data_IF_297552741084
#
_entry.id   IF_297552741084
#
_cell.length_a   1.000
_cell.length_b   1.000
_cell.length_c   1.000
_cell.angle_alpha   90.00
_cell.angle_beta   90.00
_cell.angle_gamma   90.00
#
_symmetry.space_group_name_H-M   'P 1'
#
loop_
_entity.id
_entity.type
_entity.pdbx_description
1 polymer ?
#
# COMPACT_ATOMS: atom_id res chain seq x y z
N UNK A 1 30.69 -6.32 30.43
CA UNK A 1 31.15 -5.51 28.98
C UNK A 1 29.57 -5.17 28.68
N UNK A 2 29.30 -4.13 28.05
CA UNK A 2 27.75 -3.91 27.65
C UNK A 2 27.64 -4.53 26.20
N UNK A 3 27.58 -5.46 25.77
CA UNK A 3 27.16 -6.14 24.66
C UNK A 3 26.01 -5.72 23.80
N UNK A 4 24.99 -5.51 24.93
CA UNK A 4 23.51 -4.57 23.98
C UNK A 4 23.61 -3.24 23.70
N UNK A 5 24.69 -2.82 24.24
CA UNK A 5 25.31 -1.42 23.85
C UNK A 5 25.88 -1.34 22.63
N UNK A 6 26.88 -1.81 22.65
CA UNK A 6 27.86 -2.09 21.59
C UNK A 6 26.59 -2.70 20.01
N UNK A 7 25.98 -3.65 20.42
CA UNK A 7 25.00 -4.27 18.74
C UNK A 7 24.14 -2.56 18.82
N UNK A 8 23.41 -2.03 19.87
CA UNK A 8 22.73 -1.00 19.87
C UNK A 8 23.60 0.12 18.53
N UNK A 9 24.59 0.65 19.08
CA UNK A 9 25.16 1.32 17.87
C UNK A 9 25.87 0.88 16.52
N UNK A 10 25.84 -0.90 16.90
CA UNK A 10 26.57 -1.36 14.98
C UNK A 10 24.79 -1.00 14.49
N UNK A 11 23.76 -1.54 14.89
CA UNK A 11 22.50 -1.03 14.39
C UNK A 11 22.15 -0.19 13.64
N UNK A 12 22.20 1.18 14.46
CA UNK A 12 22.04 2.46 14.20
C UNK A 12 23.06 2.69 12.80
N UNK A 13 24.21 2.08 13.30
CA UNK A 13 25.30 2.61 12.21
C UNK A 13 24.61 1.93 10.92
N UNK A 14 24.15 0.59 10.51
CA UNK A 14 23.97 -0.03 9.88
C UNK A 14 22.26 -0.02 8.65
N UNK A 15 21.70 0.79 9.79
CA UNK A 15 20.06 1.80 9.48
C UNK A 15 20.62 3.03 8.89
N UNK A 16 21.63 3.50 9.54
CA UNK A 16 22.07 5.00 8.78
C UNK A 16 22.30 4.70 6.92
N UNK A 17 23.78 3.86 6.74
CA UNK A 17 24.08 3.22 5.91
C UNK A 17 23.16 2.55 4.50
N UNK A 18 21.64 1.81 5.55
CA UNK A 18 20.72 1.82 4.54
C UNK A 18 19.89 2.54 4.21
N UNK A 19 19.96 4.09 4.96
CA UNK A 19 18.71 4.76 4.91
C UNK A 19 19.60 5.68 3.49
N UNK A 20 20.78 5.96 3.63
CA UNK A 20 22.06 6.44 2.82
C UNK A 20 21.84 6.00 2.07
N UNK A 21 21.81 4.42 1.86
CA UNK A 21 21.76 3.77 0.05
C UNK A 21 20.44 4.27 -0.70
N UNK A 22 19.35 4.03 0.77
CA UNK A 22 17.87 4.48 -0.18
C UNK A 22 17.95 6.22 -0.89
N UNK A 23 18.63 6.66 -0.60
CA UNK A 23 18.36 8.57 -0.88
C UNK A 23 19.37 8.25 -1.66
N UNK A 24 20.72 7.58 -2.12
CA UNK A 24 21.07 7.49 -2.99
C UNK A 24 20.61 6.84 -4.47
N UNK A 25 19.69 5.70 -3.95
CA UNK A 25 19.16 5.12 -5.09
C UNK A 25 18.18 6.17 -5.96
N UNK A 26 17.72 6.94 -4.85
CA UNK A 26 16.47 7.79 -5.09
C UNK A 26 17.13 8.95 -6.50
N UNK A 27 18.49 9.51 -5.80
CA UNK A 27 19.18 10.39 -6.58
C UNK A 27 19.74 9.81 -7.74
N UNK A 28 20.20 8.22 -7.70
CA UNK A 28 20.68 7.70 -9.31
C UNK A 28 19.98 7.38 -10.38
N UNK A 29 18.38 7.29 -10.12
CA UNK A 29 17.41 7.04 -11.15
C UNK A 29 16.98 8.29 -11.47
N UNK A 30 16.90 9.80 -11.18
CA UNK A 30 16.89 11.01 -11.56
C UNK A 30 17.86 11.33 -12.57
N UNK A 31 19.20 11.50 -12.26
CA UNK A 31 20.10 11.73 -12.44
C UNK A 31 20.31 11.36 -13.95
N UNK A 32 19.81 10.55 -14.98
CA UNK A 32 19.85 10.61 -16.53
C UNK A 32 19.14 11.56 -16.90
N UNK A 33 17.67 12.30 -16.47
CA UNK A 33 16.47 12.78 -16.65
C UNK A 33 16.97 14.38 -16.80
N UNK A 34 17.82 14.37 -15.14
CA UNK A 34 18.62 15.62 -14.59
C UNK A 34 19.30 16.16 -16.11
N UNK A 35 20.43 15.24 -16.64
CA UNK A 35 21.27 15.46 -17.11
C UNK A 35 20.65 15.72 -18.83
N UNK A 36 19.62 15.04 -19.02
CA UNK A 36 18.76 15.21 -20.11
C UNK A 36 18.59 17.02 -20.38
N UNK A 37 18.27 17.93 -19.67
CA UNK A 37 18.30 18.77 -19.94
C UNK A 37 19.72 19.91 -18.98
N UNK A 38 20.80 20.24 -19.06
CA UNK A 38 21.65 20.35 -18.12
C UNK A 38 21.90 22.12 -17.94
N UNK A 39 21.16 22.72 -19.24
CA UNK A 39 20.84 24.18 -18.65
C UNK A 39 20.03 24.85 -17.63
N UNK A 40 18.45 23.84 -17.14
CA UNK A 40 17.73 23.80 -16.55
C UNK A 40 18.01 23.13 -15.34
N UNK A 41 19.09 22.17 -15.35
CA UNK A 41 19.85 21.48 -14.23
C UNK A 41 20.90 22.97 -13.43
N UNK A 42 21.49 23.70 -14.32
CA UNK A 42 22.28 24.82 -13.73
C UNK A 42 21.46 26.11 -13.24
N UNK A 43 20.85 26.34 -13.92
CA UNK A 43 19.68 27.63 -13.28
C UNK A 43 18.79 26.97 -12.02
N UNK A 44 18.62 25.87 -11.68
CA UNK A 44 18.09 25.03 -10.29
C UNK A 44 19.10 25.07 -9.32
N UNK A 45 20.55 24.60 -9.98
CA UNK A 45 21.61 24.82 -8.84
C UNK A 45 22.34 25.71 -8.62
N UNK A 46 22.21 27.30 -9.41
CA UNK A 46 22.39 28.62 -8.70
C UNK A 46 22.71 29.46 -7.72
N UNK A 47 23.07 29.94 -6.66
CA UNK A 47 22.81 30.34 -5.92
C UNK A 47 22.29 29.14 -4.77
N UNK A 48 22.88 28.02 -4.41
CA UNK A 48 22.57 26.74 -3.59
C UNK A 48 24.16 26.28 -2.94
N UNK A 49 23.85 25.85 -2.26
CA UNK A 49 25.12 25.02 -1.34
C UNK A 49 25.83 24.09 -2.82
N UNK A 50 25.44 23.77 -4.07
CA UNK A 50 25.62 22.86 -4.66
C UNK A 50 26.36 23.57 -5.98
N UNK A 51 27.09 24.96 -5.53
CA UNK A 51 27.71 25.42 -6.81
C UNK A 51 28.58 24.98 -7.55
N UNK A 52 29.74 24.39 -6.82
CA UNK A 52 30.94 23.39 -7.68
C UNK A 52 30.31 22.51 -8.21
N UNK A 53 29.33 22.08 -8.46
CA UNK A 53 29.08 21.12 -9.38
C UNK A 53 28.61 22.23 -11.04
N UNK A 54 28.42 23.11 -10.94
CA UNK A 54 28.04 24.76 -12.27
C UNK A 54 29.29 24.32 -13.20
N UNK A 55 30.63 23.88 -13.10
CA UNK A 55 31.68 24.06 -13.68
C UNK A 55 31.67 22.98 -14.48
N UNK A 56 31.63 21.86 -13.84
CA UNK A 56 31.64 20.46 -14.50
C UNK A 56 30.51 20.24 -15.58
N UNK A 57 29.83 20.85 -14.90
CA UNK A 57 27.88 20.79 -15.95
C UNK A 57 28.53 21.62 -17.11
N UNK A 58 29.05 23.21 -17.36
CA UNK A 58 29.70 24.45 -18.06
C UNK A 58 30.36 22.98 -18.87
N UNK A 59 31.16 22.56 -18.87
CA UNK A 59 32.16 21.61 -19.39
C UNK A 59 31.47 20.99 -20.25
N UNK A 60 31.01 19.98 -19.55
CA UNK A 60 29.98 18.93 -20.11
C UNK A 60 28.77 19.72 -21.47
N UNK A 61 28.33 20.84 -20.90
CA UNK A 61 27.36 21.27 -22.26
C UNK A 61 28.18 22.06 -23.27
N UNK A 62 29.19 22.21 -22.93
CA UNK A 62 30.40 22.81 -23.82
C UNK A 62 30.67 21.59 -24.95
N UNK A 63 30.81 20.35 -24.32
CA UNK A 63 31.01 19.14 -24.80
C UNK A 63 29.60 18.56 -25.54
N UNK A 64 29.02 18.69 -25.28
CA UNK A 64 27.62 18.22 -25.99
C UNK A 64 27.00 19.11 -26.93
N UNK A 65 27.13 20.23 -27.24
CA UNK A 65 27.04 21.20 -27.86
C UNK A 65 28.23 20.47 -29.69
N UNK A 66 29.29 20.49 -29.10
CA UNK A 66 30.33 19.89 -30.05
C UNK A 66 30.24 18.62 -30.67
N UNK A 67 29.16 17.52 -30.12
CA UNK A 67 28.73 16.24 -30.28
C UNK A 67 27.59 15.73 -30.85
N UNK A 68 27.03 16.81 -31.83
CA UNK A 68 25.77 16.88 -32.46
C UNK A 68 25.60 15.78 -32.89
N UNK A 69 24.46 14.66 -32.29
CA UNK A 69 24.04 13.40 -33.45
C UNK A 69 23.73 12.37 -32.43
N UNK A 70 24.67 12.50 -31.22
CA UNK A 70 24.78 11.10 -29.88
C UNK A 70 23.39 11.16 -28.79
N UNK A 71 22.62 10.47 -28.74
CA UNK A 71 21.13 10.48 -27.78
C UNK A 71 21.82 9.85 -26.90
N UNK A 72 22.82 9.56 -26.07
CA UNK A 72 23.88 9.02 -24.98
C UNK A 72 24.37 9.62 -24.66
N UNK A 73 24.20 10.31 -22.88
CA UNK A 73 25.44 10.55 -22.34
C UNK A 73 26.86 10.07 -22.52
N UNK A 74 28.08 11.24 -22.99
CA UNK A 74 29.05 11.06 -22.99
C UNK A 74 29.92 9.88 -21.52
N UNK A 75 30.34 8.91 -21.85
CA UNK A 75 30.92 8.40 -20.85
C UNK A 75 32.57 8.40 -20.15
N UNK A 76 32.17 9.82 -20.28
CA UNK A 76 33.86 10.63 -19.59
C UNK A 76 33.87 10.94 -18.09
N UNK A 77 35.33 11.22 -18.36
CA UNK A 77 35.29 11.77 -16.97
C UNK A 77 35.03 12.58 -16.18
N UNK A 78 34.67 13.74 -17.12
CA UNK A 78 33.36 14.88 -16.25
C UNK A 78 32.01 14.69 -16.29
N UNK A 79 31.24 13.43 -17.04
CA UNK A 79 29.81 13.30 -16.57
C UNK A 79 30.17 12.01 -15.25
N UNK A 80 31.36 11.36 -15.21
CA UNK A 80 31.51 10.67 -14.32
C UNK A 80 31.37 11.49 -12.75
N UNK A 81 32.16 12.05 -12.66
CA UNK A 81 32.62 13.13 -11.58
C UNK A 81 30.97 14.01 -11.56
N UNK A 82 30.14 14.51 -12.42
CA UNK A 82 28.96 15.09 -12.62
C UNK A 82 28.22 13.75 -11.54
N UNK A 83 28.39 12.88 -11.79
CA UNK A 83 27.51 11.84 -11.62
C UNK A 83 27.95 10.96 -10.70
N UNK A 84 29.10 11.35 -9.66
CA UNK A 84 29.69 11.43 -8.51
C UNK A 84 29.23 11.97 -7.59
N UNK A 85 29.29 13.39 -7.87
CA UNK A 85 28.86 14.22 -7.10
C UNK A 85 27.70 14.82 -6.67
N UNK A 86 26.62 14.32 -7.39
CA UNK A 86 25.01 13.68 -7.46
C UNK A 86 25.01 12.30 -6.40
N UNK A 87 25.74 11.69 -6.46
CA UNK A 87 25.49 10.31 -5.47
C UNK A 87 25.96 11.17 -4.31
N UNK A 88 27.09 11.52 -3.68
CA UNK A 88 27.89 12.04 -2.56
C UNK A 88 26.49 13.28 -1.81
N UNK A 89 26.11 13.97 -2.86
CA UNK A 89 25.40 15.40 -2.33
C UNK A 89 23.78 14.85 -2.68
N UNK A 90 23.11 13.60 -2.28
CA UNK A 90 21.65 12.39 -2.68
C UNK A 90 20.75 13.66 -2.35
N UNK A 91 21.18 14.79 -1.50
CA UNK A 91 19.91 15.40 -1.14
C UNK A 91 19.67 16.62 -2.14
N UNK A 92 20.27 16.55 -2.93
CA UNK A 92 19.61 17.72 -4.52
C UNK A 92 18.55 17.23 -5.15
N UNK A 93 18.17 15.56 -4.63
CA UNK A 93 16.97 15.60 -5.73
C UNK A 93 15.55 15.93 -4.83
N UNK A 94 15.75 16.77 -3.59
CA UNK A 94 14.88 17.30 -3.18
C UNK A 94 14.09 18.99 -4.22
N UNK A 95 15.23 19.29 -4.91
CA UNK A 95 15.01 20.68 -6.01
C UNK A 95 14.41 19.72 -7.20
N UNK A 96 14.44 18.79 -7.18
CA UNK A 96 13.28 18.38 -8.34
C UNK A 96 12.33 17.53 -8.57
N UNK A 97 11.21 18.16 -7.13
CA UNK A 97 10.33 16.64 -7.12
C UNK A 97 9.26 16.68 -8.00
N UNK A 98 9.34 17.34 -9.65
CA UNK A 98 8.84 16.88 -10.68
C UNK A 98 8.89 15.95 -11.40
N UNK A 99 10.24 15.53 -11.31
CA UNK A 99 11.02 13.93 -11.59
C UNK A 99 10.62 12.83 -11.09
N UNK A 100 10.47 13.08 -9.47
CA UNK A 100 10.58 11.89 -9.01
C UNK A 100 9.15 11.31 -9.05
N UNK A 101 7.60 12.15 -9.42
CA UNK A 101 6.60 11.77 -9.86
C UNK A 101 6.37 11.27 -10.83
N UNK A 102 7.19 12.12 -11.77
CA UNK A 102 7.26 11.46 -13.68
C UNK A 102 8.44 10.42 -13.79
N UNK A 103 8.35 9.64 -12.65
CA UNK A 103 9.41 8.46 -12.89
C UNK A 103 8.77 7.38 -13.79
N UNK A 104 9.30 6.48 -14.29
CA UNK A 104 8.67 5.29 -15.21
C UNK A 104 8.30 4.15 -14.49
N UNK A 105 7.14 3.65 -14.82
CA UNK A 105 6.82 2.40 -14.19
C UNK A 105 7.62 1.52 -13.27
N UNK A 106 9.02 0.87 -14.20
CA UNK A 106 9.93 0.13 -14.07
C UNK A 106 10.62 0.67 -12.30
N UNK A 107 11.04 1.88 -13.07
CA UNK A 107 11.98 2.73 -11.82
C UNK A 107 11.16 2.85 -10.32
N UNK A 108 9.84 3.16 -10.69
CA UNK A 108 8.59 2.58 -9.14
C UNK A 108 8.74 1.44 -8.57
N UNK A 109 8.87 0.27 -9.42
CA UNK A 109 8.81 -0.57 -8.84
C UNK A 109 10.26 -1.47 -8.15
N UNK A 110 11.22 -0.79 -9.28
CA UNK A 110 12.66 -0.70 -8.54
C UNK A 110 12.67 0.18 -7.22
N UNK A 111 12.09 1.17 -6.86
CA UNK A 111 12.57 2.21 -5.68
C UNK A 111 11.62 1.35 -4.64
N UNK A 112 10.10 1.02 -5.26
CA UNK A 112 9.31 0.02 -3.88
C UNK A 112 10.08 -1.22 -3.72
N UNK A 113 10.53 -1.86 -4.40
CA UNK A 113 11.22 -3.11 -4.37
C UNK A 113 12.26 -2.90 -3.44
N UNK A 114 13.13 -1.56 -3.59
CA UNK A 114 14.47 -1.36 -2.59
C UNK A 114 13.57 -1.05 -1.19
N UNK A 115 13.03 -0.32 -1.18
CA UNK A 115 12.00 0.07 0.10
C UNK A 115 11.76 -1.10 0.92
N UNK A 116 10.98 -2.44 0.09
CA UNK A 116 10.43 -2.97 0.80
C UNK A 116 11.69 -4.06 1.29
N UNK A 117 13.10 -3.84 0.41
CA UNK A 117 14.36 -4.69 0.98
C UNK A 117 14.68 -4.02 2.45
N UNK A 118 14.62 -2.79 2.00
CA UNK A 118 15.42 -2.10 3.54
C UNK A 118 13.98 -2.24 4.92
N UNK A 119 12.96 -2.03 4.59
CA UNK A 119 11.89 -1.90 5.76
C UNK A 119 12.04 -3.40 6.36
N UNK A 120 12.20 -4.76 5.51
CA UNK A 120 12.69 -6.23 6.01
C UNK A 120 13.53 -5.93 6.74
N UNK A 121 14.88 -5.86 6.23
CA UNK A 121 16.29 -6.06 6.19
C UNK A 121 16.38 -5.12 7.97
N UNK A 122 15.77 -4.13 8.02
CA UNK A 122 15.34 -3.01 9.17
C UNK A 122 14.60 -4.13 10.62
N UNK A 123 13.41 -5.00 10.08
CA UNK A 123 12.71 -5.94 11.05
C UNK A 123 13.71 -6.93 11.40
N UNK A 124 14.76 -7.29 10.77
CA UNK A 124 15.58 -8.77 10.71
C UNK A 124 16.91 -8.16 11.26
N UNK A 125 17.21 -6.72 11.42
CA UNK A 125 18.48 -6.48 12.44
C UNK A 125 17.87 -6.44 13.58
N UNK A 126 16.53 -5.75 14.05
CA UNK A 126 15.48 -5.34 15.31
C UNK A 126 15.17 -6.86 15.70
N UNK A 127 15.08 -8.20 15.17
CA UNK A 127 14.86 -9.35 15.58
C UNK A 127 15.70 -9.93 17.07
N UNK A 128 14.58 -9.50 17.85
CA UNK A 128 15.38 -10.38 18.99
C UNK A 128 14.52 -11.62 19.57
N UNK A 129 14.99 -12.35 20.22
CA UNK A 129 14.07 -13.61 20.85
C UNK A 129 12.97 -13.52 21.56
N UNK A 130 12.94 -12.21 22.23
CA UNK A 130 12.11 -11.58 22.91
C UNK A 130 10.99 -11.09 21.95
N UNK A 131 11.06 -10.16 21.20
CA UNK A 131 10.18 -9.73 20.14
C UNK A 131 9.69 -11.23 19.57
N UNK A 132 10.28 -12.07 18.94
CA UNK A 132 9.85 -13.15 18.04
C UNK A 132 8.89 -14.06 19.13
N UNK A 133 9.37 -14.39 20.44
CA UNK A 133 8.19 -15.17 21.74
C UNK A 133 7.19 -14.06 21.69
N UNK A 134 7.02 -13.33 21.31
CA UNK A 134 6.35 -12.04 21.53
C UNK A 134 5.14 -12.20 20.45
N UNK A 135 5.41 -11.97 19.33
CA UNK A 135 4.55 -12.18 17.88
C UNK A 135 4.22 -13.89 17.91
N UNK A 136 5.04 -14.85 18.03
CA UNK A 136 4.22 -16.03 18.49
C UNK A 136 3.59 -15.89 19.29
N UNK A 137 3.55 -15.87 20.53
CA UNK A 137 2.14 -15.43 21.62
C UNK A 137 1.11 -14.63 21.03
N UNK A 138 1.69 -13.69 20.24
CA UNK A 138 0.19 -12.80 19.96
C UNK A 138 -0.57 -13.69 18.62
N UNK A 139 0.37 -14.05 17.78
CA UNK A 139 0.37 -15.37 16.99
C UNK A 139 -1.20 -16.60 17.29
N UNK A 140 -0.60 -17.37 18.16
CA UNK A 140 -1.65 -18.38 19.20
C UNK A 140 -2.90 -17.35 20.01
N UNK A 141 -2.72 -16.78 19.89
CA UNK A 141 -3.72 -16.08 20.58
C UNK A 141 -4.76 -15.31 19.58
N UNK A 142 -4.14 -15.25 18.58
CA UNK A 142 -5.40 -14.37 17.55
C UNK A 142 -5.73 -15.62 16.45
N UNK A 143 -4.87 -16.92 16.58
CA UNK A 143 -5.56 -18.21 16.40
C UNK A 143 -6.58 -19.04 17.28
N UNK A 144 -6.63 -18.92 18.33
CA UNK A 144 -7.58 -18.95 19.20
C UNK A 144 -8.92 -18.45 19.47
N UNK A 145 -9.13 -17.22 19.08
CA UNK A 145 -9.85 -15.76 18.67
C UNK A 145 -10.56 -16.33 17.46
N UNK A 146 -9.86 -17.15 16.44
CA UNK A 146 -10.38 -17.01 15.03
C UNK A 146 -10.98 -18.57 14.96
N UNK A 147 -11.02 -19.63 15.75
CA UNK A 147 -11.34 -20.71 16.02
C UNK A 147 -12.79 -20.34 16.85
N UNK A 148 -12.76 -19.28 17.96
CA UNK A 148 -14.23 -18.95 18.88
C UNK A 148 -14.81 -18.62 17.65
N UNK A 149 -14.08 -17.63 16.85
CA UNK A 149 -15.42 -16.66 15.88
C UNK A 149 -15.57 -17.74 15.03
N UNK A 150 -15.13 -18.58 14.50
CA UNK A 150 -15.69 -19.51 13.60
C UNK A 150 -16.73 -20.27 13.96
N UNK A 151 -16.22 -20.84 15.27
CA UNK A 151 -17.71 -21.48 16.32
C UNK A 151 -18.89 -20.90 16.47
N UNK A 152 -18.69 -19.67 16.89
CA UNK A 152 -20.31 -18.37 16.94
C UNK A 152 -21.00 -18.56 15.88
N UNK A 153 -20.09 -18.28 14.32
CA UNK A 153 -20.76 -18.20 12.77
C UNK A 153 -21.49 -19.72 12.41
N UNK A 154 -21.02 -20.79 13.34
CA UNK A 154 -21.68 -22.00 13.03
C UNK A 154 -22.82 -21.90 13.66
N UNK A 155 -22.81 -21.60 14.79
CA UNK A 155 -24.11 -21.61 15.90
C UNK A 155 -25.01 -20.22 15.49
N UNK A 156 -24.47 -19.65 14.75
CA UNK A 156 -25.38 -18.40 14.28
C UNK A 156 -26.10 -18.78 13.31
N UNK A 157 -25.33 -19.54 12.11
CA UNK A 157 -26.13 -19.83 11.37
C UNK A 157 -27.13 -20.95 10.66
N UNK A 158 -26.78 -21.77 12.33
CA UNK A 158 -27.74 -23.20 12.86
C UNK A 158 -28.69 -22.37 13.56
N UNK A 159 -29.12 -21.04 14.31
CA UNK A 159 -29.86 -20.64 14.70
C UNK A 159 -30.70 -19.73 13.92
N UNK A 160 -30.25 -19.26 12.55
CA UNK A 160 -31.01 -18.30 11.64
C UNK A 160 -32.02 -19.52 10.61
N UNK A 161 -31.13 -20.35 10.50
CA UNK A 161 -31.97 -21.43 9.89
C UNK A 161 -32.90 -22.22 10.76
N UNK A 162 -32.69 -22.18 11.58
CA UNK A 162 -34.29 -22.37 12.37
C UNK A 162 -34.76 -21.63 12.96
N UNK A 163 -34.83 -20.18 12.81
CA UNK A 163 -35.57 -19.19 13.27
C UNK A 163 -36.04 -19.20 11.47
N UNK A 164 -35.34 -19.11 10.54
CA UNK A 164 -36.80 -19.33 9.04
C UNK A 164 -37.33 -20.46 8.95
N UNK A 165 -37.10 -21.88 9.29
CA UNK A 165 -38.31 -22.43 9.68
C UNK A 165 -39.28 -22.12 10.49
N UNK A 166 -39.25 -21.93 11.91
CA UNK A 166 -40.45 -21.54 12.26
C UNK A 166 -40.99 -20.21 11.68
N UNK A 167 -40.25 -19.60 11.13
CA UNK A 167 -41.36 -18.04 10.07
C UNK A 167 -42.05 -18.68 9.29
N UNK A 168 -41.76 -19.59 8.56
CA UNK A 168 -42.12 -20.18 7.68
C UNK A 168 -43.44 -20.98 8.01
N UNK A 169 -43.32 -21.99 8.97
CA UNK A 169 -44.72 -22.61 10.02
C UNK A 169 -45.60 -21.88 10.34
N UNK A 170 -45.03 -20.73 11.19
CA UNK A 170 -45.96 -19.36 11.55
C UNK A 170 -46.86 -18.90 10.56
N UNK A 171 -45.96 -18.65 9.37
CA UNK A 171 -46.69 -17.99 7.91
C UNK A 171 -48.00 -18.87 7.74
N UNK A 172 -47.44 -20.19 7.67
CA UNK A 172 -48.41 -21.15 7.13
C UNK A 172 -49.45 -21.52 7.65
N UNK A 173 -49.67 -21.69 9.71
CA UNK A 173 -50.28 -21.07 10.12
C UNK A 173 -51.38 -20.14 9.76
N UNK A 174 -50.98 -19.07 10.02
CA UNK A 174 -51.71 -18.22 9.86
C UNK A 174 -52.40 -18.11 8.06
N UNK A 175 -52.04 -18.36 7.48
CA UNK A 175 -52.67 -18.36 6.39
C UNK A 175 -53.84 -19.29 6.36
N UNK A 176 -53.31 -20.79 6.72
CA UNK A 176 -54.71 -21.75 6.97
C UNK A 176 -55.70 -21.26 7.25
N UNK A 177 -55.69 -20.09 8.84
CA UNK A 177 -56.04 -19.91 9.49
C UNK A 177 -57.43 -18.50 8.65
N UNK A 178 -56.64 -17.94 8.05
CA UNK A 178 -57.42 -17.02 6.97
C UNK A 178 -58.11 -17.43 6.40
N UNK A 179 -57.95 -18.50 5.48
CA UNK A 179 -58.67 -19.51 4.86
C UNK A 179 -59.51 -19.92 4.97
N UNK A 180 -59.39 -20.14 6.20
CA UNK A 180 -60.86 -20.98 7.17
C UNK A 180 -62.11 -19.70 7.60
N UNK A 181 -61.52 -18.72 7.65
CA UNK A 181 -62.16 -17.68 8.14
C UNK A 181 -62.82 -16.98 6.84
N UNK A 182 -62.18 -17.11 5.90
CA UNK A 182 -62.56 -16.49 4.12
C UNK A 182 -63.52 -17.55 4.15
N UNK A 183 -64.02 -18.76 4.43
CA UNK A 183 -64.75 -19.62 4.11
C UNK A 183 -65.90 -19.60 4.72
N UNK A 184 -65.69 -19.62 6.24
CA UNK A 184 -67.24 -19.17 6.93
C UNK A 184 -67.46 -17.77 6.34
N UNK A 185 -66.69 -16.89 5.75
CA UNK A 185 -67.48 -15.50 5.60
C UNK A 185 -67.98 -15.96 4.23
N UNK A 186 -67.39 -16.34 3.43
CA UNK A 186 -68.11 -16.80 2.24
C UNK A 186 -69.07 -17.46 2.15
N UNK A 187 -69.51 -18.94 3.29
CA UNK A 187 -70.89 -19.26 3.81
C UNK A 187 -72.02 -18.58 4.19
N UNK A 188 -71.53 -17.89 4.75
CA UNK A 188 -72.33 -16.99 5.49
C UNK A 188 -73.05 -16.07 4.79
N UNK A 189 -71.95 -14.86 3.62
CA UNK A 189 -72.90 -14.91 2.47
C UNK A 189 -73.93 -15.48 1.87
N UNK A 190 -73.30 -16.60 1.20
CA UNK A 190 -74.29 -17.46 0.66
C UNK A 190 -75.68 -17.70 0.90
N UNK A 191 -75.59 -18.30 2.40
CA UNK A 191 -77.09 -18.82 3.26
C UNK A 191 -77.54 -17.48 3.38
N UNK A 192 -77.28 -16.23 3.54
CA UNK A 192 -77.51 -14.96 3.26
C UNK A 192 -78.66 -14.64 2.28
N UNK A 193 -78.21 -14.57 1.28
CA UNK A 193 -78.41 -14.39 -0.14
C UNK A 193 -79.80 -15.62 -0.72
N UNK A 194 -79.17 -16.52 -0.24
CA UNK A 194 -80.09 -17.65 -0.03
C UNK A 194 -81.63 -17.33 0.56
N UNK A 195 -82.00 -17.13 1.50
CA UNK A 195 -82.67 -16.57 2.28
C UNK A 195 -83.17 -15.32 1.50
N UNK A 196 -83.07 -14.16 1.17
CA UNK A 196 -83.24 -13.22 0.71
C UNK A 196 -84.31 -13.44 -0.66
N UNK A 197 -83.59 -14.91 -1.62
CA UNK A 197 -84.12 -15.18 -2.60
C UNK A 197 -85.53 -15.99 -2.29
N UNK A 198 -85.57 -17.11 -1.40
CA UNK A 198 -86.75 -17.42 -0.65
C UNK A 198 -87.79 -16.62 0.07
N UNK A 199 -87.08 -15.02 0.70
CA UNK A 199 -88.47 -14.44 1.09
C UNK A 199 -88.80 -13.10 -0.02
N UNK A 200 -88.49 -13.36 -1.31
CA UNK A 200 -89.26 -12.72 -2.64
C UNK A 200 -90.01 -13.58 -3.32
#
# INVERSE_FOLDING_TARGET
MDTTAERQVRLEGVERVLKMSQERIKIAMIIPKLLENPEKLKSVLKDTCYEEVLEPIDDMIRHLGKQSGRSKLPHDHTTMRIVDFFLVNHSIHRFFPHLKKNLNERDRQLLAAFHFLLESAHVHLHRSSRSEITKERKLHAIFHQNVDIKKKIKELKASLAFQKVIGKWKTAAKGIYLMKVEEDLANKKWQNNVAIQNEM
#
